data_IF_494767208737
#
_entry.id   IF_494767208737
#
_cell.length_a   1.000
_cell.length_b   1.000
_cell.length_c   1.000
_cell.angle_alpha   90.00
_cell.angle_beta   90.00
_cell.angle_gamma   90.00
#
_symmetry.space_group_name_H-M   'P 1'
#
loop_
_entity.id
_entity.type
_entity.pdbx_description
1 polymer ?
#
# COMPACT_ATOMS: atom_id res chain seq x y z
N UNK A 1 -31.52 3.41 0.40
CA UNK A 1 -30.25 3.28 0.24
C UNK A 1 -29.43 4.24 1.09
N UNK A 2 -28.83 3.77 1.79
CA UNK A 2 -27.86 5.22 2.58
C UNK A 2 -26.82 5.58 1.83
N UNK A 3 -26.84 6.61 1.21
CA UNK A 3 -25.41 7.26 0.42
C UNK A 3 -24.57 6.58 1.50
N UNK A 4 -23.12 6.00 1.04
CA UNK A 4 -22.22 6.13 1.37
C UNK A 4 -21.12 7.44 1.91
N UNK A 5 -20.89 7.32 3.27
CA UNK A 5 -20.44 8.78 4.01
C UNK A 5 -19.60 9.18 3.23
N UNK A 6 -18.69 9.28 2.57
CA UNK A 6 -17.82 9.02 1.38
C UNK A 6 -18.24 9.96 0.79
N UNK A 7 -19.61 9.74 -0.06
CA UNK A 7 -19.85 10.84 -1.28
C UNK A 7 -20.32 11.42 -0.76
N UNK A 8 -21.36 11.69 0.33
CA UNK A 8 -22.30 12.39 0.50
C UNK A 8 -21.22 13.75 1.52
N UNK A 9 -20.41 13.42 2.31
CA UNK A 9 -18.70 14.10 2.17
C UNK A 9 -17.37 14.94 1.33
N UNK A 10 -18.15 14.55 0.16
CA UNK A 10 -17.02 14.54 -0.92
C UNK A 10 -15.78 13.99 -0.32
N UNK A 11 -15.02 13.48 0.25
CA UNK A 11 -13.95 12.94 0.81
C UNK A 11 -13.77 11.45 1.29
N UNK A 12 -12.34 10.98 1.30
CA UNK A 12 -12.15 9.55 1.80
C UNK A 12 -12.56 9.38 3.15
N UNK A 13 -13.13 8.15 3.46
CA UNK A 13 -13.95 7.55 4.59
C UNK A 13 -13.14 6.17 5.07
N UNK A 14 -12.78 6.01 6.63
CA UNK A 14 -12.34 4.95 7.21
C UNK A 14 -13.14 4.89 7.93
N UNK A 15 -13.61 3.88 8.60
CA UNK A 15 -14.54 3.03 9.76
C UNK A 15 -13.55 1.93 10.45
N UNK A 16 -13.01 2.52 11.83
CA UNK A 16 -12.19 1.50 12.47
C UNK A 16 -13.12 0.99 13.86
N UNK A 17 -13.34 -0.40 13.57
CA UNK A 17 -13.91 -0.97 14.72
C UNK A 17 -12.76 -1.78 15.60
N UNK A 18 -12.40 -1.15 16.53
CA UNK A 18 -11.54 -2.15 17.49
C UNK A 18 -11.85 -1.87 18.78
N UNK A 19 -12.19 -3.17 19.84
CA UNK A 19 -12.28 -2.92 20.90
C UNK A 19 -13.68 -2.76 21.23
N UNK A 20 -14.76 -2.81 20.72
CA UNK A 20 -16.45 -2.63 20.87
C UNK A 20 -16.17 -0.81 20.51
N UNK A 21 -15.09 -0.37 20.26
CA UNK A 21 -15.02 1.60 19.87
C UNK A 21 -15.12 1.32 18.56
N UNK A 22 -15.74 2.63 18.07
CA UNK A 22 -15.94 2.56 16.43
C UNK A 22 -15.25 4.21 16.42
N UNK A 23 -13.99 4.31 15.50
CA UNK A 23 -13.28 5.40 15.12
C UNK A 23 -13.93 5.89 13.67
N UNK A 24 -14.18 7.05 13.25
CA UNK A 24 -14.36 7.04 11.81
C UNK A 24 -13.00 8.01 11.53
N UNK A 25 -12.25 8.25 10.57
CA UNK A 25 -11.47 8.41 10.04
C UNK A 25 -11.77 9.34 8.53
N UNK A 26 -11.79 10.59 8.31
CA UNK A 26 -11.34 10.97 7.25
C UNK A 26 -10.37 11.42 6.86
N UNK A 27 -10.50 11.66 4.94
CA UNK A 27 -9.38 12.67 4.22
C UNK A 27 -9.09 14.34 4.74
N UNK A 28 -10.36 14.74 5.48
CA UNK A 28 -10.80 16.02 6.01
C UNK A 28 -9.92 16.39 7.11
N UNK A 29 -9.79 15.08 7.81
CA UNK A 29 -8.78 15.22 8.93
C UNK A 29 -7.64 16.46 9.17
N UNK A 30 -7.19 17.33 9.47
CA UNK A 30 -5.90 17.94 10.08
C UNK A 30 -5.39 17.40 11.23
N UNK A 31 -5.12 16.40 10.88
CA UNK A 31 -4.52 16.07 12.89
C UNK A 31 -3.25 17.27 12.86
N UNK A 32 -3.40 17.91 13.96
CA UNK A 32 -2.58 18.63 14.31
C UNK A 32 -0.61 17.66 14.89
N UNK A 33 -0.01 18.22 14.38
CA UNK A 33 1.12 17.82 15.36
C UNK A 33 1.50 16.04 15.69
N UNK A 34 1.61 15.33 14.69
CA UNK A 34 2.46 14.03 14.32
C UNK A 34 3.61 13.74 14.32
N UNK A 35 4.44 13.20 14.32
CA UNK A 35 5.78 12.66 14.40
C UNK A 35 5.85 11.43 13.02
N UNK A 36 6.80 11.49 12.56
CA UNK A 36 7.08 10.87 11.36
C UNK A 36 7.17 9.19 11.65
N UNK A 37 6.89 8.52 10.81
CA UNK A 37 7.52 7.23 11.05
C UNK A 37 7.19 6.36 9.64
N UNK A 38 7.97 5.38 9.96
CA UNK A 38 8.33 4.46 8.56
C UNK A 38 7.65 3.02 8.23
N UNK A 39 6.86 2.60 7.24
CA UNK A 39 6.24 1.50 7.59
C UNK A 39 7.32 -0.04 7.86
N UNK A 40 7.25 -0.34 8.99
CA UNK A 40 8.21 -1.13 9.51
C UNK A 40 8.27 -2.61 8.24
N UNK A 41 9.74 -2.77 8.12
CA UNK A 41 9.43 -4.15 7.29
C UNK A 41 9.30 -5.36 8.63
N UNK A 42 8.56 -6.35 8.76
CA UNK A 42 7.82 -7.19 9.15
C UNK A 42 9.11 -8.36 9.20
N UNK A 43 9.19 -9.50 10.39
CA UNK A 43 9.78 -10.54 10.14
C UNK A 43 9.16 -11.41 8.97
N UNK A 44 7.96 -11.13 8.37
CA UNK A 44 7.36 -12.25 7.30
C UNK A 44 8.44 -11.47 6.01
N UNK A 45 8.97 -10.52 5.89
CA UNK A 45 10.05 -9.60 4.54
C UNK A 45 11.12 -10.50 5.02
N UNK A 46 11.90 -10.61 5.83
CA UNK A 46 12.93 -11.77 5.85
C UNK A 46 12.64 -13.14 6.18
N UNK A 47 11.66 -13.78 6.00
CA UNK A 47 11.41 -14.97 5.83
C UNK A 47 11.31 -15.23 4.64
N UNK A 48 10.12 -14.47 3.89
CA UNK A 48 10.31 -14.57 2.37
C UNK A 48 11.21 -14.57 1.34
N UNK A 49 12.53 -12.88 2.13
CA UNK A 49 13.57 -13.23 1.36
C UNK A 49 14.11 -14.51 1.56
N UNK A 50 14.50 -15.40 2.83
CA UNK A 50 15.35 -16.61 3.03
C UNK A 50 14.44 -17.52 2.42
N UNK A 51 13.46 -17.46 2.08
CA UNK A 51 12.73 -18.90 1.13
C UNK A 51 12.75 -18.80 -0.31
N UNK A 52 13.05 -17.34 -0.77
CA UNK A 52 13.53 -17.46 -2.49
C UNK A 52 14.54 -17.67 -2.23
N UNK A 53 15.82 -17.39 -0.93
CA UNK A 53 16.99 -17.75 -1.73
C UNK A 53 17.26 -19.02 -1.28
N UNK A 54 16.28 -19.58 -0.29
CA UNK A 54 16.31 -21.06 -0.36
C UNK A 54 16.33 -22.12 -1.37
N UNK A 55 14.78 -21.71 -2.42
CA UNK A 55 14.09 -22.15 -3.33
C UNK A 55 15.43 -21.88 -4.31
N UNK A 56 15.51 -20.57 -4.96
CA UNK A 56 16.95 -20.47 -5.88
C UNK A 56 18.32 -21.32 -5.87
N UNK A 57 19.21 -21.34 -4.62
CA UNK A 57 20.08 -22.41 -4.04
C UNK A 57 19.95 -23.63 -4.17
N UNK A 58 18.85 -24.26 -4.61
CA UNK A 58 18.25 -25.45 -4.49
C UNK A 58 17.67 -26.28 -5.56
N UNK A 59 16.98 -25.10 -6.71
CA UNK A 59 16.16 -25.53 -7.49
C UNK A 59 16.96 -26.29 -8.93
N UNK A 60 18.08 -25.93 -8.95
CA UNK A 60 19.70 -26.51 -9.57
C UNK A 60 20.47 -27.54 -9.51
N UNK A 61 20.20 -27.71 -7.80
CA UNK A 61 21.04 -28.69 -7.16
C UNK A 61 20.31 -30.42 -6.72
N UNK A 62 18.88 -29.64 -6.29
CA UNK A 62 18.27 -31.43 -6.51
C UNK A 62 17.45 -32.30 -7.17
N UNK A 63 16.57 -33.02 -6.72
CA UNK A 63 15.93 -33.87 -7.91
C UNK A 63 14.34 -33.43 -7.24
N UNK A 64 13.78 -32.46 -8.95
CA UNK A 64 12.58 -31.80 -8.79
C UNK A 64 11.87 -32.25 -7.96
N UNK A 65 11.62 -33.93 -8.17
CA UNK A 65 10.99 -34.23 -7.71
C UNK A 65 10.45 -34.26 -5.83
N UNK A 66 11.51 -33.94 -5.52
CA UNK A 66 11.62 -33.83 -3.67
C UNK A 66 12.20 -32.58 -3.31
N UNK A 67 11.54 -31.56 -4.42
CA UNK A 67 11.94 -30.15 -4.05
C UNK A 67 10.79 -29.36 -3.15
N UNK A 68 9.41 -29.41 -3.85
CA UNK A 68 8.64 -29.64 -2.89
C UNK A 68 8.76 -29.83 -1.72
N UNK A 69 8.96 -30.96 -1.13
CA UNK A 69 8.75 -31.48 0.25
C UNK A 69 10.26 -30.89 1.26
N UNK A 70 11.03 -30.84 0.10
CA UNK A 70 12.04 -29.85 0.74
C UNK A 70 11.61 -28.37 1.28
N UNK A 71 11.39 -27.69 0.35
CA UNK A 71 10.68 -26.16 0.73
C UNK A 71 9.45 -25.91 1.59
N UNK A 72 8.76 -26.97 1.87
CA UNK A 72 7.72 -27.01 2.67
C UNK A 72 7.96 -27.25 3.68
N UNK A 73 9.16 -28.26 3.99
CA UNK A 73 9.55 -28.74 5.33
C UNK A 73 10.64 -27.76 6.01
N UNK A 74 11.07 -26.85 5.16
CA UNK A 74 11.94 -25.57 5.39
C UNK A 74 11.15 -24.51 5.87
N UNK A 75 9.85 -24.21 4.98
CA UNK A 75 9.23 -23.57 5.14
C UNK A 75 8.24 -23.59 6.92
N UNK A 76 8.16 -24.63 7.06
CA UNK A 76 7.43 -24.86 8.41
C UNK A 76 8.60 -24.85 9.35
N UNK A 77 9.89 -24.81 9.36
CA UNK A 77 11.33 -24.25 9.81
C UNK A 77 11.17 -23.11 10.30
N UNK A 78 10.84 -22.23 9.31
CA UNK A 78 10.90 -21.18 9.39
C UNK A 78 10.27 -20.21 10.15
N UNK A 79 8.71 -20.79 9.41
CA UNK A 79 7.74 -20.05 10.04
C UNK A 79 7.15 -20.90 11.94
N UNK A 80 8.20 -20.79 12.47
CA UNK A 80 7.61 -21.00 13.79
C UNK A 80 7.16 -20.58 15.10
N UNK A 81 7.07 -20.95 16.16
CA UNK A 81 6.47 -20.08 17.32
C UNK A 81 7.05 -18.71 17.39
N UNK A 82 8.29 -19.06 17.41
CA UNK A 82 9.15 -17.43 17.43
C UNK A 82 9.24 -17.07 16.78
N UNK A 83 9.21 -17.07 15.79
CA UNK A 83 9.15 -15.91 14.22
C UNK A 83 7.38 -15.32 14.32
N UNK A 84 6.78 -16.27 14.66
CA UNK A 84 4.99 -15.73 14.22
C UNK A 84 4.76 -14.85 15.89
N UNK A 85 5.61 -14.94 16.73
CA UNK A 85 5.76 -14.25 18.05
C UNK A 85 6.24 -12.71 17.58
N UNK A 86 7.05 -13.14 16.84
CA UNK A 86 8.04 -11.19 16.07
C UNK A 86 7.30 -10.77 15.06
N UNK A 87 6.21 -11.80 14.12
CA UNK A 87 5.08 -11.29 13.58
C UNK A 87 4.49 -10.28 13.51
N UNK A 88 3.25 -11.11 15.05
CA UNK A 88 2.88 -9.90 16.11
C UNK A 88 3.53 -9.15 16.39
N UNK A 89 4.33 -9.34 17.62
CA UNK A 89 5.29 -8.14 17.83
C UNK A 89 5.62 -6.87 17.27
N UNK A 90 6.32 -7.21 15.92
CA UNK A 90 6.65 -6.33 14.89
C UNK A 90 5.31 -5.58 14.14
N UNK A 91 4.08 -5.95 14.14
CA UNK A 91 3.14 -5.66 13.86
C UNK A 91 2.66 -4.81 14.38
N UNK A 92 2.28 -5.20 16.43
CA UNK A 92 1.79 -4.57 17.31
C UNK A 92 2.70 -3.06 17.56
N UNK A 93 3.88 -3.31 17.19
CA UNK A 93 4.64 -1.68 17.50
C UNK A 93 4.71 -0.74 16.16
N UNK A 94 4.32 -1.55 15.01
CA UNK A 94 4.76 -0.76 13.79
C UNK A 94 4.44 0.98 13.69
N UNK A 95 3.45 0.94 14.56
CA UNK A 95 3.19 3.14 14.78
C UNK A 95 4.00 3.55 15.53
N UNK A 96 5.15 2.71 16.74
CA UNK A 96 5.74 3.63 17.77
C UNK A 96 6.74 4.03 17.35
N UNK A 97 7.71 3.54 16.66
CA UNK A 97 9.23 4.25 16.05
C UNK A 97 8.79 5.48 15.61
N UNK A 98 8.85 6.47 15.89
CA UNK A 98 8.56 7.77 15.83
C UNK A 98 10.60 8.31 15.37
N UNK A 99 10.18 8.75 13.74
CA UNK A 99 11.79 9.21 13.18
C UNK A 99 12.14 10.27 14.09
N UNK A 100 12.80 9.96 15.02
CA UNK A 100 13.34 11.79 15.45
C UNK A 100 14.42 12.51 14.75
N UNK A 101 14.25 12.06 13.46
CA UNK A 101 14.90 13.30 12.72
C UNK A 101 13.88 13.59 11.91
N UNK A 102 13.94 14.96 11.25
CA UNK A 102 13.28 15.39 9.92
C UNK A 102 14.46 14.75 8.72
N UNK A 103 13.36 14.84 7.66
CA UNK A 103 13.91 15.02 6.05
C UNK A 103 14.57 16.09 6.04
N UNK A 104 15.89 16.02 4.93
CA UNK A 104 16.03 17.29 4.10
C UNK A 104 15.19 16.96 3.07
N UNK A 105 15.35 17.93 2.14
CA UNK A 105 14.44 18.50 1.28
C UNK A 105 15.16 17.35 -0.14
N UNK A 106 16.46 17.45 0.17
CA UNK A 106 16.59 15.99 -0.95
C UNK A 106 16.33 14.71 -0.94
N UNK A 107 16.33 14.78 0.30
CA UNK A 107 15.84 13.23 0.98
C UNK A 107 14.66 13.16 0.46
N UNK A 108 13.23 13.99 0.76
CA UNK A 108 12.12 13.98 0.49
C UNK A 108 12.20 13.86 -0.84
N UNK A 109 13.21 14.29 -1.91
CA UNK A 109 12.83 14.10 -3.05
C UNK A 109 13.65 12.61 -3.68
N UNK A 110 14.42 12.08 -3.19
CA UNK A 110 14.52 10.59 -3.42
C UNK A 110 13.60 9.90 -3.46
N UNK A 111 13.66 8.69 -4.36
CA UNK A 111 12.92 7.65 -3.97
C UNK A 111 13.16 6.45 -2.83
N UNK A 112 12.05 6.18 -1.93
CA UNK A 112 12.64 5.24 -0.96
C UNK A 112 11.52 4.22 -1.40
N UNK A 113 11.95 2.67 -1.06
CA UNK A 113 11.73 1.43 -0.94
C UNK A 113 10.89 0.77 0.33
N UNK A 114 10.52 1.83 1.10
CA UNK A 114 9.67 1.72 2.09
C UNK A 114 8.67 3.35 2.36
N UNK A 115 6.95 3.01 2.69
CA UNK A 115 6.79 3.67 2.84
C UNK A 115 6.68 4.58 4.08
N UNK A 116 6.40 6.00 4.12
CA UNK A 116 6.38 6.54 5.20
C UNK A 116 5.30 8.01 5.47
N UNK A 117 5.08 7.88 6.90
CA UNK A 117 3.95 9.25 7.55
C UNK A 117 4.66 9.79 7.40
N UNK A 118 4.69 11.55 6.85
CA UNK A 118 6.10 12.45 7.05
C UNK A 118 4.97 13.25 8.15
N UNK A 119 5.77 13.91 8.93
CA UNK A 119 5.71 14.94 10.18
C UNK A 119 4.75 15.75 9.81
N UNK A 120 4.41 16.29 10.68
CA UNK A 120 4.03 17.53 10.03
C UNK A 120 4.78 19.00 9.87
N UNK A 121 6.25 18.74 10.08
CA UNK A 121 7.52 19.77 9.26
C UNK A 121 7.42 19.27 8.33
N UNK A 122 7.51 18.27 7.54
CA UNK A 122 7.62 17.76 7.03
C UNK A 122 6.76 18.04 5.63
N UNK A 123 5.83 18.10 6.02
CA UNK A 123 4.69 17.89 5.13
C UNK A 123 4.43 19.52 5.03
N UNK A 124 4.69 20.23 6.03
CA UNK A 124 4.93 21.50 5.29
C UNK A 124 6.00 22.04 4.43
N UNK A 125 7.70 21.83 4.43
CA UNK A 125 8.24 21.62 4.10
C UNK A 125 7.91 21.21 2.59
N UNK A 126 7.02 19.87 2.11
CA UNK A 126 6.64 19.40 0.69
C UNK A 126 5.47 20.69 0.05
N UNK A 127 4.91 21.25 0.83
CA UNK A 127 4.14 22.07 0.83
C UNK A 127 4.24 23.32 -0.09
N UNK A 128 5.50 23.34 0.44
CA UNK A 128 6.43 24.50 -0.10
C UNK A 128 7.22 24.53 -1.82
N UNK A 129 7.35 23.11 -2.15
CA UNK A 129 7.92 22.53 -2.68
C UNK A 129 7.53 23.65 -4.15
N UNK A 130 8.35 23.82 -5.21
CA UNK A 130 7.97 23.92 -6.36
C UNK A 130 7.43 23.31 -7.74
N UNK A 131 6.23 23.41 -8.37
CA UNK A 131 5.51 22.28 -9.72
C UNK A 131 6.40 21.16 -9.23
N UNK A 132 7.91 21.38 -9.83
CA UNK A 132 8.70 20.08 -10.43
C UNK A 132 8.94 19.32 -9.22
N UNK A 133 9.46 19.82 -8.24
CA UNK A 133 10.07 19.01 -6.90
C UNK A 133 8.97 18.14 -6.32
N UNK A 134 7.58 19.19 -6.60
CA UNK A 134 6.43 18.43 -5.94
C UNK A 134 5.70 16.91 -6.88
N UNK A 135 6.08 17.42 -8.18
CA UNK A 135 5.88 16.34 -9.06
C UNK A 135 6.48 14.93 -8.79
N UNK A 136 7.85 15.28 -8.79
CA UNK A 136 9.21 14.32 -8.33
C UNK A 136 8.66 14.01 -7.40
N UNK A 137 8.43 14.27 -6.09
CA UNK A 137 7.95 13.66 -5.23
C UNK A 137 7.02 13.08 -4.96
N UNK A 138 5.62 13.65 -5.59
CA UNK A 138 4.15 12.93 -5.67
C UNK A 138 4.22 11.58 -6.80
N UNK A 139 5.28 11.47 -7.98
CA UNK A 139 5.18 10.14 -8.55
C UNK A 139 6.31 9.23 -7.63
N UNK A 140 7.60 9.78 -7.23
CA UNK A 140 8.18 8.84 -6.55
C UNK A 140 7.62 7.73 -5.04
N UNK A 141 6.43 9.08 -4.45
CA UNK A 141 5.19 8.37 -3.39
C UNK A 141 4.84 7.51 -3.75
N UNK A 142 3.33 7.73 -5.09
CA UNK A 142 2.65 6.83 -5.29
C UNK A 142 3.78 5.34 -6.12
N UNK A 143 4.24 5.62 -6.35
CA UNK A 143 5.57 4.29 -6.98
C UNK A 143 5.54 3.01 -5.78
N UNK A 144 6.69 3.94 -4.29
CA UNK A 144 6.56 3.32 -3.20
C UNK A 144 5.47 2.92 -2.74
N UNK A 145 3.81 3.47 -3.11
CA UNK A 145 2.66 2.69 -2.25
C UNK A 145 2.50 1.53 -3.13
N UNK A 146 2.12 1.50 -4.84
CA UNK A 146 2.22 0.38 -5.36
C UNK A 146 3.04 -0.57 -5.31
N UNK A 147 4.82 -0.17 -5.26
CA UNK A 147 5.36 -1.31 -4.91
C UNK A 147 4.73 -1.76 -3.40
N UNK A 148 4.84 -1.18 -2.63
CA UNK A 148 4.17 -1.51 -1.30
C UNK A 148 2.90 -2.68 -1.30
N UNK A 149 2.15 -2.29 -2.13
CA UNK A 149 0.55 -2.65 -2.65
C UNK A 149 1.01 -4.47 -3.05
N UNK A 150 1.71 -4.54 -4.07
CA UNK A 150 2.28 -5.72 -4.87
C UNK A 150 3.04 -6.82 -3.93
N UNK A 151 3.70 -6.35 -2.91
CA UNK A 151 3.77 -7.21 -1.43
C UNK A 151 3.01 -8.04 -1.12
N UNK A 152 1.62 -7.70 -1.08
CA UNK A 152 0.64 -8.32 -0.64
C UNK A 152 -0.56 -8.75 -1.49
N UNK A 153 -0.13 -8.43 -2.94
CA UNK A 153 -1.16 -9.07 -3.95
C UNK A 153 -0.65 -10.28 -4.16
N UNK A 154 -1.74 -11.02 -4.33
CA UNK A 154 -1.53 -12.89 -4.84
C UNK A 154 -0.94 -12.75 -6.11
N UNK A 155 -0.07 -13.21 -6.74
CA UNK A 155 0.19 -13.47 -8.02
C UNK A 155 -0.27 -13.70 -9.26
N UNK A 156 -1.28 -14.82 -8.83
CA UNK A 156 -2.21 -15.19 -9.81
C UNK A 156 -3.34 -13.61 -10.25
N UNK A 157 -3.36 -13.19 -8.92
CA UNK A 157 -4.31 -11.56 -9.26
C UNK A 157 -4.19 -10.41 -9.90
N UNK A 158 -4.94 -10.44 -11.16
CA UNK A 158 -4.67 -8.95 -11.66
C UNK A 158 -5.34 -7.76 -11.32
N UNK A 159 -4.36 -6.97 -10.83
CA UNK A 159 -5.43 -5.37 -11.23
C UNK A 159 -5.69 -4.53 -12.09
N UNK A 160 -7.05 -4.25 -12.14
CA UNK A 160 -7.18 -3.74 -13.09
C UNK A 160 -7.27 -2.10 -13.18
N UNK A 161 -6.92 -1.25 -14.19
CA UNK A 161 -6.96 0.02 -14.04
C UNK A 161 -8.32 0.57 -13.67
N UNK A 162 -8.58 1.60 -12.93
CA UNK A 162 -9.91 2.04 -12.54
C UNK A 162 -10.28 2.57 -13.78
N UNK A 163 -11.43 2.71 -14.42
CA UNK A 163 -12.12 3.54 -15.29
C UNK A 163 -13.22 4.54 -14.68
N UNK A 164 -13.41 4.41 -13.77
CA UNK A 164 -14.23 5.82 -13.06
C UNK A 164 -13.46 6.08 -11.88
N UNK A 165 -14.23 6.85 -10.91
CA UNK A 165 -13.44 7.13 -9.71
C UNK A 165 -14.67 6.60 -8.54
N UNK A 166 -15.35 5.41 -8.83
CA UNK A 166 -15.98 5.08 -8.07
C UNK A 166 -15.36 4.41 -6.58
N UNK A 167 -14.55 3.94 -6.69
CA UNK A 167 -13.52 3.66 -5.71
C UNK A 167 -13.08 4.68 -4.93
N UNK A 168 -13.02 5.78 -5.05
CA UNK A 168 -12.77 6.94 -3.68
C UNK A 168 -14.51 6.70 -3.19
N UNK A 169 -15.41 6.61 -3.66
CA UNK A 169 -16.53 6.55 -3.03
C UNK A 169 -16.46 5.08 -1.86
N UNK A 170 -15.78 4.25 -1.69
CA UNK A 170 -15.99 2.77 -0.68
C UNK A 170 -15.46 3.59 0.35
N UNK A 171 -16.10 3.15 1.33
CA UNK A 171 -15.66 3.50 2.65
C UNK A 171 -14.85 2.68 3.29
N UNK A 172 -13.56 2.70 3.80
CA UNK A 172 -12.75 1.40 4.33
C UNK A 172 -13.23 1.02 5.79
N UNK A 173 -13.88 -0.15 5.87
CA UNK A 173 -13.77 -0.89 6.97
C UNK A 173 -13.07 -1.74 7.72
N UNK A 174 -12.33 -1.31 8.99
CA UNK A 174 -11.23 -1.84 9.58
C UNK A 174 -12.23 -2.93 10.55
N UNK A 175 -12.12 -4.21 10.72
CA UNK A 175 -12.75 -4.58 11.63
C UNK A 175 -11.90 -5.55 12.18
N UNK A 176 -11.14 -5.70 12.97
CA UNK A 176 -9.99 -5.93 14.15
C UNK A 176 -10.45 -7.61 14.32
N UNK A 177 -11.52 -8.15 14.62
CA UNK A 177 -12.14 -9.05 14.67
C UNK A 177 -13.24 -10.38 13.56
N UNK A 178 -13.72 -9.59 12.88
CA UNK A 178 -14.38 -10.05 12.05
C UNK A 178 -13.92 -9.97 10.07
N UNK A 179 -13.44 -9.32 9.73
CA UNK A 179 -12.60 -8.88 8.63
C UNK A 179 -12.28 -10.18 8.21
N UNK A 180 -12.64 -10.81 6.68
CA UNK A 180 -12.16 -12.10 6.20
C UNK A 180 -10.88 -11.89 5.06
N UNK A 181 -9.85 -12.92 5.10
CA UNK A 181 -8.80 -12.82 4.10
C UNK A 181 -9.26 -12.40 2.55
N UNK A 182 -10.39 -12.56 2.12
CA UNK A 182 -11.30 -12.28 1.00
C UNK A 182 -11.78 -10.98 1.06
N UNK A 183 -11.73 -9.79 2.05
CA UNK A 183 -11.86 -9.12 2.25
C UNK A 183 -10.75 -7.79 2.22
N UNK A 184 -9.57 -8.44 2.68
CA UNK A 184 -8.69 -8.04 2.94
C UNK A 184 -8.36 -7.59 1.78
N UNK A 185 -7.83 -8.65 0.88
CA UNK A 185 -7.61 -8.93 -0.82
C UNK A 185 -8.38 -7.88 -1.69
N UNK A 186 -9.71 -8.24 -1.71
CA UNK A 186 -10.40 -6.72 -1.74
C UNK A 186 -10.44 -5.13 -1.68
N UNK A 187 -10.14 -4.86 -0.26
CA UNK A 187 -9.57 -3.90 0.30
C UNK A 187 -8.45 -3.24 0.11
N UNK A 188 -7.38 -4.45 -0.42
CA UNK A 188 -6.12 -4.10 -0.88
C UNK A 188 -5.56 -3.45 -2.60
N UNK A 189 -6.99 -4.30 -3.45
CA UNK A 189 -7.30 -3.89 -5.09
C UNK A 189 -8.12 -2.71 -4.74
N UNK A 190 -8.69 -2.08 -4.10
CA UNK A 190 -9.71 -0.92 -3.99
C UNK A 190 -8.47 0.35 -3.42
N UNK A 191 -7.61 0.39 -2.92
CA UNK A 191 -6.48 0.81 -2.02
C UNK A 191 -5.73 0.69 -3.61
N UNK A 192 -5.11 0.17 -4.09
CA UNK A 192 -4.86 0.22 -5.41
C UNK A 192 -5.57 1.28 -6.39
N UNK A 193 -6.52 1.09 -6.46
CA UNK A 193 -7.51 1.86 -7.48
C UNK A 193 -7.54 3.15 -7.45
N UNK A 194 -7.86 3.13 -5.64
CA UNK A 194 -7.57 4.91 -5.15
C UNK A 194 -6.58 5.95 -5.24
N UNK A 195 -5.05 5.11 -5.16
CA UNK A 195 -3.73 5.35 -5.24
C UNK A 195 -3.59 5.89 -6.73
N UNK A 196 -4.23 4.93 -8.09
CA UNK A 196 -3.97 5.52 -9.50
C UNK A 196 -5.27 6.68 -9.47
N UNK A 197 -6.28 6.74 -9.08
CA UNK A 197 -7.47 7.45 -8.90
C UNK A 197 -6.62 8.90 -8.34
N UNK A 198 -5.77 8.88 -7.28
CA UNK A 198 -4.89 10.04 -6.82
C UNK A 198 -3.92 10.46 -7.76
N UNK A 199 -3.22 9.80 -7.83
CA UNK A 199 -2.15 10.07 -9.24
C UNK A 199 -2.63 10.72 -10.55
N UNK A 200 -3.97 10.32 -10.79
CA UNK A 200 -4.70 11.27 -12.20
C UNK A 200 -4.31 12.64 -11.56
N UNK A 201 -4.58 13.17 -10.51
CA UNK A 201 -4.50 14.44 -9.75
C UNK A 201 -3.24 15.37 -10.72
N UNK A 202 -1.95 14.49 -10.98
CA UNK A 202 -0.96 15.18 -11.91
C UNK A 202 -1.15 15.87 -12.76
N UNK A 203 -2.01 15.13 -13.36
CA UNK A 203 -2.53 15.58 -14.87
C UNK A 203 -3.44 16.68 -14.75
N UNK A 204 -4.02 17.21 -13.90
CA UNK A 204 -4.50 18.54 -13.50
C UNK A 204 -4.30 19.89 -13.88
N UNK A 205 -4.97 20.54 -14.50
CA UNK A 205 -3.95 22.22 -14.69
C UNK A 205 -4.32 22.88 -13.69
N UNK A 206 -4.99 22.03 -12.60
CA UNK A 206 -4.65 22.69 -11.20
C UNK A 206 -3.39 22.57 -10.45
N UNK A 207 -2.76 21.55 -10.98
CA UNK A 207 -1.54 20.86 -10.17
C UNK A 207 -0.48 21.86 -9.94
N UNK A 208 -0.15 22.97 -9.97
CA UNK A 208 0.60 24.33 -9.95
C UNK A 208 -0.12 24.91 -8.76
N UNK A 209 -1.18 24.67 -8.08
CA UNK A 209 -1.89 25.71 -7.19
C UNK A 209 -1.30 24.97 -6.22
N UNK A 210 -0.40 25.63 -5.08
CA UNK A 210 -0.26 25.62 -3.70
C UNK A 210 -0.94 24.72 -3.00
N UNK A 211 -3.18 25.35 -3.08
CA UNK A 211 -3.66 24.91 -2.05
C UNK A 211 -4.40 23.21 -2.99
N UNK A 212 -4.22 23.29 -4.21
CA UNK A 212 -4.83 22.11 -4.75
C UNK A 212 -3.41 20.56 -4.13
N UNK A 213 -2.18 21.39 -4.37
CA UNK A 213 -0.86 19.82 -3.85
C UNK A 213 -1.43 20.00 -2.83
N UNK A 214 -1.97 21.05 -1.56
CA UNK A 214 -2.10 20.58 -0.13
C UNK A 214 -3.26 19.69 -0.08
N UNK A 215 -4.12 19.87 -0.85
CA UNK A 215 -5.25 18.50 -1.06
C UNK A 215 -4.88 17.07 -1.56
N UNK A 216 -3.85 17.27 -2.58
CA UNK A 216 -3.35 15.97 -2.62
C UNK A 216 -2.62 14.99 -1.46
N UNK A 217 -2.08 16.08 -0.90
CA UNK A 217 -0.85 15.69 0.46
C UNK A 217 -2.43 14.77 1.63
N UNK A 218 -3.47 15.66 1.40
CA UNK A 218 -4.01 15.13 2.25
C UNK A 218 -4.84 13.69 2.45
N UNK A 219 -5.01 13.50 0.98
CA UNK A 219 -5.29 12.24 0.06
C UNK A 219 -4.75 11.42 0.32
N UNK A 220 -3.22 11.71 0.09
CA UNK A 220 -2.40 10.63 0.27
C UNK A 220 -1.93 10.63 1.43
N UNK A 221 -1.95 10.71 2.43
CA UNK A 221 -2.07 10.73 3.77
C UNK A 221 -3.14 10.01 4.45
N UNK A 222 -4.18 10.25 3.84
CA UNK A 222 -5.41 9.48 3.93
C UNK A 222 -4.99 7.52 3.53
N UNK A 223 -4.85 7.46 2.57
CA UNK A 223 -4.88 6.67 1.39
C UNK A 223 -3.54 5.58 2.07
N UNK A 224 -2.16 6.31 2.74
CA UNK A 224 -1.52 5.56 3.54
C UNK A 224 -1.68 4.92 5.19
N UNK A 225 -2.48 6.22 5.74
CA UNK A 225 -3.05 5.29 6.67
C UNK A 225 -3.66 3.66 6.41
N UNK A 226 -4.99 4.18 5.81
CA UNK A 226 -5.92 2.90 5.63
C UNK A 226 -4.66 1.71 4.91
N UNK A 227 -3.75 1.86 4.14
CA UNK A 227 -2.60 0.62 3.50
C UNK A 227 -2.03 0.17 4.54
N UNK A 228 -1.54 0.76 5.85
CA UNK A 228 -1.25 0.59 6.92
C UNK A 228 -2.21 -0.47 7.52
N UNK A 229 -3.33 -0.11 8.03
CA UNK A 229 -4.10 -1.18 8.91
C UNK A 229 -4.31 -2.27 7.83
N UNK A 230 -4.57 -2.41 6.28
CA UNK A 230 -4.64 -3.63 5.48
C UNK A 230 -3.43 -4.36 5.63
N UNK A 231 -2.16 -3.69 5.60
CA UNK A 231 -0.75 -4.72 5.42
C UNK A 231 -0.50 -5.10 6.88
N UNK A 232 -0.87 -4.42 8.34
CA UNK A 232 -0.76 -4.76 9.55
C UNK A 232 -2.07 -6.17 9.59
N UNK A 233 -2.76 -6.27 9.07
CA UNK A 233 -3.76 -7.30 9.74
C UNK A 233 -3.70 -8.30 8.18
N UNK A 234 -3.47 -7.90 7.38
CA UNK A 234 -2.92 -9.09 6.52
C UNK A 234 -1.37 -10.09 6.98
N UNK A 235 -0.41 -9.37 7.19
CA UNK A 235 0.63 -9.90 8.24
C UNK A 235 -0.17 -10.29 9.29
N UNK A 236 -0.48 -9.59 10.28
CA UNK A 236 -1.17 -10.76 11.57
C UNK A 236 -1.69 -11.96 11.01
N UNK A 237 -2.38 -12.14 9.95
CA UNK A 237 -3.05 -13.52 9.40
C UNK A 237 -1.93 -14.12 8.58
N UNK A 238 -0.84 -13.87 8.57
CA UNK A 238 0.57 -14.58 7.50
C UNK A 238 -0.06 -14.67 6.16
N UNK A 239 -0.91 -13.61 6.01
CA UNK A 239 -1.61 -14.25 4.31
C UNK A 239 -0.30 -14.16 3.49
N UNK A 240 0.73 -13.11 2.96
CA UNK A 240 2.08 -12.81 2.54
C UNK A 240 2.69 -14.41 2.84
N UNK A 241 2.74 -15.15 3.71
CA UNK A 241 4.08 -16.55 3.83
C UNK A 241 2.97 -17.66 3.20
N UNK A 242 1.71 -17.56 3.45
CA UNK A 242 0.76 -18.62 2.76
C UNK A 242 0.39 -18.75 1.37
N UNK A 243 0.23 -16.75 1.09
CA UNK A 243 0.11 -16.95 -0.49
C UNK A 243 1.64 -17.10 -1.41
N UNK A 244 2.43 -16.96 -0.58
CA UNK A 244 3.69 -17.72 -0.76
C UNK A 244 3.96 -19.15 -1.50
N UNK A 245 3.64 -19.84 -0.53
CA UNK A 245 3.38 -20.99 -0.59
C UNK A 245 2.38 -21.71 -1.68
N UNK A 246 1.41 -21.37 -1.83
CA UNK A 246 0.03 -22.01 -2.61
C UNK A 246 1.24 -21.41 -4.14
N UNK A 247 1.46 -19.88 -4.45
CA UNK A 247 1.58 -20.02 -5.63
C UNK A 247 3.57 -20.80 -5.82
N UNK A 248 3.94 -21.22 -5.28
CA UNK A 248 5.23 -22.00 -5.41
C UNK A 248 4.80 -23.12 -5.52
N UNK A 249 3.43 -23.76 -4.95
CA UNK A 249 3.13 -25.31 -5.41
C UNK A 249 2.59 -25.74 -6.73
N UNK A 250 2.15 -24.03 -7.27
CA UNK A 250 1.51 -23.96 -8.67
C UNK A 250 2.54 -24.06 -9.55
N UNK A 251 3.48 -23.11 -9.34
CA UNK A 251 4.86 -23.37 -9.70
C UNK A 251 5.63 -24.44 -10.09
N UNK A 252 5.39 -25.26 -9.08
CA UNK A 252 6.17 -26.56 -8.89
C UNK A 252 5.55 -27.64 -9.73
N UNK A 253 4.02 -27.67 -9.51
CA UNK A 253 3.10 -28.73 -10.80
C UNK A 253 3.55 -28.18 -11.72
N UNK A 254 3.48 -26.96 -12.37
CA UNK A 254 4.04 -26.31 -13.53
C UNK A 254 4.90 -26.86 -14.24
N UNK A 255 5.90 -26.77 -13.53
CA UNK A 255 7.52 -27.01 -13.72
C UNK A 255 7.92 -25.57 -14.33
N UNK A 256 7.27 -23.96 -13.76
CA UNK A 256 7.30 -23.25 -13.96
C UNK A 256 8.41 -22.03 -12.90
N UNK A 257 8.64 -22.80 -12.09
CA UNK A 257 9.73 -22.36 -10.62
C UNK A 257 10.36 -21.01 -11.51
N UNK A 258 10.57 -19.88 -10.86
CA UNK A 258 11.31 -18.70 -11.40
C UNK A 258 10.85 -18.48 -12.64
N UNK A 259 9.65 -18.57 -13.55
CA UNK A 259 8.93 -17.97 -14.52
C UNK A 259 7.85 -16.92 -14.10
N UNK A 260 7.80 -15.79 -14.36
CA UNK A 260 7.32 -14.30 -13.37
C UNK A 260 6.99 -13.64 -14.79
N UNK A 261 5.55 -13.54 -14.88
CA UNK A 261 5.07 -12.43 -15.89
C UNK A 261 5.40 -10.84 -15.19
N UNK A 262 6.09 -10.34 -15.86
CA UNK A 262 7.31 -9.01 -15.64
C UNK A 262 6.15 -8.03 -15.55
N UNK A 263 4.86 -7.99 -15.45
CA UNK A 263 4.20 -6.52 -15.13
C UNK A 263 4.02 -5.83 -13.50
N UNK A 264 4.72 -5.13 -13.57
CA UNK A 264 5.02 -4.55 -11.66
C UNK A 264 3.30 -3.71 -11.86
N UNK A 265 2.80 -3.47 -10.83
CA UNK A 265 2.22 -2.80 -10.38
C UNK A 265 2.58 -0.81 -10.66
N UNK A 266 3.81 -0.85 -10.57
CA UNK A 266 4.33 0.60 -10.66
C UNK A 266 4.72 1.09 -12.59
N UNK A 267 4.43 -0.32 -13.35
CA UNK A 267 4.76 0.11 -14.76
C UNK A 267 3.64 0.65 -15.11
N UNK A 268 2.34 1.18 -14.47
CA UNK A 268 1.07 1.80 -14.54
C UNK A 268 1.45 3.49 -15.01
N UNK A 269 2.72 3.87 -13.88
CA UNK A 269 3.20 5.43 -14.12
C UNK A 269 4.17 5.47 -15.49
N UNK A 270 3.93 4.31 -16.33
CA UNK A 270 4.45 5.00 -17.23
C UNK A 270 3.38 5.09 -18.48
N UNK A 271 2.18 4.77 -18.24
CA UNK A 271 0.99 5.11 -19.26
C UNK A 271 1.13 6.57 -19.86
N UNK A 272 0.22 6.50 -20.96
CA UNK A 272 0.21 7.87 -21.71
C UNK A 272 -0.53 8.75 -20.54
N UNK A 273 -0.85 9.91 -20.74
CA UNK A 273 -1.12 10.63 -19.78
C UNK A 273 -2.78 10.63 -20.20
N UNK A 274 -3.15 10.69 -21.47
CA UNK A 274 -4.67 10.06 -21.75
C UNK A 274 -5.35 9.27 -20.71
N UNK A 275 -4.76 8.11 -20.12
CA UNK A 275 -5.31 7.29 -19.24
C UNK A 275 -6.11 8.16 -17.96
N UNK A 276 -5.45 9.04 -17.85
CA UNK A 276 -5.44 9.96 -16.37
C UNK A 276 -6.10 10.78 -16.94
N UNK A 277 -6.41 11.16 -17.62
CA UNK A 277 -6.97 12.43 -18.09
C UNK A 277 -8.26 12.66 -18.10
N UNK A 278 -8.82 11.54 -17.83
CA UNK A 278 -10.29 11.31 -17.54
C UNK A 278 -10.66 10.87 -16.08
N UNK A 279 -9.88 10.20 -15.64
CA UNK A 279 -10.41 10.30 -13.99
C UNK A 279 -10.00 11.53 -13.17
N UNK A 280 -8.82 12.36 -13.86
CA UNK A 280 -8.32 13.57 -12.81
C UNK A 280 -9.57 14.46 -13.33
N UNK A 281 -10.55 14.55 -14.18
CA UNK A 281 -11.52 15.66 -14.35
C UNK A 281 -12.62 15.38 -13.38
N UNK A 282 -12.86 14.25 -12.95
CA UNK A 282 -14.06 13.72 -12.22
C UNK A 282 -13.24 13.81 -10.67
N UNK A 283 -11.97 13.41 -10.79
CA UNK A 283 -11.53 13.46 -9.45
C UNK A 283 -11.40 15.18 -8.59
N UNK A 284 -11.45 16.02 -9.88
CA UNK A 284 -11.14 17.21 -9.20
C UNK A 284 -12.61 17.83 -8.92
N UNK A 285 -13.58 17.27 -9.44
CA UNK A 285 -15.17 17.85 -8.90
C UNK A 285 -15.34 17.31 -7.99
N UNK A 286 -15.22 15.60 -7.65
CA UNK A 286 -15.55 15.09 -6.34
C UNK A 286 -14.92 15.39 -5.51
N UNK A 287 -13.64 15.41 -5.25
CA UNK A 287 -13.18 15.32 -3.74
C UNK A 287 -12.74 16.73 -3.13
N UNK A 288 -13.60 17.11 -1.74
CA UNK A 288 -13.66 18.37 -1.77
C UNK A 288 -11.86 19.23 -1.11
N UNK A 289 -11.14 18.32 -0.71
CA UNK A 289 -9.74 18.24 -0.73
C UNK A 289 -9.02 19.36 -1.58
N UNK A 290 -9.41 19.05 -3.11
CA UNK A 290 -8.93 19.66 -4.05
C UNK A 290 -9.85 20.64 -4.32
N UNK A 291 -10.90 21.16 -3.87
CA UNK A 291 -11.81 22.18 -4.29
C UNK A 291 -10.81 23.66 -4.32
N UNK A 292 -10.62 23.95 -4.74
CA UNK A 292 -9.86 25.77 -4.81
C UNK A 292 -10.50 26.77 -4.32
#
# INVERSE_FOLDING_TARGET
MDLPYSKLLKCQVMLINENNEKTIMTSLNSTSFFNAFNFKSSKTDEILRNLNDYVTNNIDKENYDVLFEKVTKYFEQAVNKDSISCIISDVENSIEEECKRNMKKDELLNYRSEPRLYSSREYLAIERFNKNEFSQFFINEIRCMLNFIERYKSKDVFFTFPKDIKAIYHTFVYDGFHVSECQLDKELEILYKKFVIVYSTLFSKNFSSIKYRKGILKELKFLKGCLQFVAFEMDRRFMRLKKYMIHFGEQYIKKEIGVSTSKRLEDLLELPSSYFTDLEREVSINLKNLEL
#
